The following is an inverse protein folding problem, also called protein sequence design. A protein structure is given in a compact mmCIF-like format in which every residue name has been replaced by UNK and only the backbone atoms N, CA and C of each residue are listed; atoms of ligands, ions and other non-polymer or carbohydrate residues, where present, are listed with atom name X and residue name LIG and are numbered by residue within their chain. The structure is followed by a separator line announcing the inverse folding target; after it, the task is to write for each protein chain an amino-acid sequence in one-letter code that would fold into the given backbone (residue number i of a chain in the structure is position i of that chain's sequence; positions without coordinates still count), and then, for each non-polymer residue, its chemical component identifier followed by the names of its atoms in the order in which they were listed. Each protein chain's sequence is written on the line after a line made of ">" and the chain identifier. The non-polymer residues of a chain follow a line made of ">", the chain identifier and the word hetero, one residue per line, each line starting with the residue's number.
data_IF_598215756569
#
_entry.id   IF_598215756569
#
_cell.length_a   1.000
_cell.length_b   1.000
_cell.length_c   1.000
_cell.angle_alpha   90.00
_cell.angle_beta   90.00
_cell.angle_gamma   90.00
#
_symmetry.space_group_name_H-M   'P 1'
#
loop_
_entity.id
_entity.type
_entity.pdbx_description
1 polymer ?
#
# COMPACT_ATOMS: atom_id res chain seq x y z
N UNK A 1 -2.80 -7.26 0.64
CA UNK A 1 -3.40 -5.85 -0.04
C UNK A 1 -4.07 -6.13 -1.14
N UNK A 2 -4.99 -6.77 -1.30
CA UNK A 2 -6.74 -6.80 -1.98
C UNK A 2 -5.99 -6.16 -3.35
N UNK A 3 -6.87 -6.11 -4.25
CA UNK A 3 -6.65 -5.66 -5.66
C UNK A 3 -6.42 -4.33 -5.50
N UNK A 4 -5.75 -3.84 -4.96
CA UNK A 4 -5.26 -2.68 -4.95
C UNK A 4 -3.54 -2.82 -5.34
N UNK A 5 -3.43 -3.64 -4.69
CA UNK A 5 -1.56 -4.30 -4.92
C UNK A 5 -1.40 -4.39 -6.55
N UNK A 6 -2.74 -5.11 -7.25
CA UNK A 6 -2.72 -5.69 -8.41
C UNK A 6 -3.06 -4.41 -9.53
N UNK A 7 -3.37 -3.68 -9.26
CA UNK A 7 -3.92 -2.80 -9.91
C UNK A 7 -2.52 -1.67 -9.84
N UNK A 8 -1.77 -1.07 -8.96
CA UNK A 8 -0.43 -1.01 -8.72
C UNK A 8 0.35 -1.46 -10.02
N UNK A 9 0.61 -2.82 -9.59
CA UNK A 9 1.51 -3.33 -10.49
C UNK A 9 1.14 -3.07 -11.95
N UNK A 10 -0.23 -3.60 -12.50
CA UNK A 10 -0.18 -3.19 -13.86
C UNK A 10 -0.18 -2.16 -13.92
N UNK A 11 -0.70 -0.80 -13.85
CA UNK A 11 -0.35 0.53 -13.97
C UNK A 11 0.99 1.20 -13.83
N UNK A 12 2.05 0.54 -13.25
CA UNK A 12 3.30 0.68 -13.21
C UNK A 12 4.11 -0.38 -14.32
N UNK A 13 3.26 -1.14 -14.64
CA UNK A 13 4.09 -2.00 -15.64
C UNK A 13 4.64 -1.36 -17.00
N UNK A 14 5.75 -1.00 -16.99
CA UNK A 14 6.73 -0.23 -18.57
C UNK A 14 6.83 1.19 -17.88
N UNK A 15 6.53 1.34 -17.15
CA UNK A 15 6.78 2.62 -16.08
C UNK A 15 8.54 2.75 -15.46
N UNK A 16 9.27 3.97 -15.81
CA UNK A 16 10.35 4.05 -15.53
C UNK A 16 10.72 5.20 -14.89
N UNK A 17 9.74 5.83 -14.75
CA UNK A 17 9.85 7.18 -13.65
C UNK A 17 8.95 7.24 -12.30
N UNK A 18 8.24 5.56 -11.85
CA UNK A 18 7.55 5.35 -10.77
C UNK A 18 8.27 4.68 -9.93
N UNK A 19 9.07 4.78 -8.73
CA UNK A 19 9.60 3.81 -7.56
C UNK A 19 8.47 3.10 -7.11
N UNK A 20 7.91 1.84 -6.84
CA UNK A 20 6.87 0.95 -6.34
C UNK A 20 7.59 0.48 -5.47
N UNK A 21 6.88 1.31 -3.98
CA UNK A 21 7.01 0.07 -2.52
C UNK A 21 6.07 -0.77 -2.16
N UNK A 22 5.68 -2.19 -2.08
CA UNK A 22 5.33 -2.49 -1.00
C UNK A 22 5.91 -3.08 -0.10
N UNK A 23 5.04 -3.13 0.56
CA UNK A 23 5.23 -3.40 2.34
C UNK A 23 4.08 -4.23 3.29
N UNK A 24 4.09 -5.10 3.39
CA UNK A 24 3.16 -6.12 4.35
C UNK A 24 2.92 -5.55 5.64
N UNK A 25 1.67 -5.56 6.28
CA UNK A 25 0.84 -4.87 7.16
C UNK A 25 1.49 -5.45 8.56
N UNK A 26 1.09 -6.99 8.55
CA UNK A 26 1.42 -7.78 9.59
C UNK A 26 2.44 -8.57 9.27
N UNK A 27 3.71 -9.23 10.37
CA UNK A 27 5.09 -9.60 10.46
C UNK A 27 4.77 -11.15 9.30
N UNK A 28 3.68 -11.84 10.15
CA UNK A 28 3.64 -13.29 9.50
C UNK A 28 2.14 -13.40 8.70
N UNK A 29 2.27 -13.13 7.81
CA UNK A 29 0.39 -13.30 7.49
C UNK A 29 -0.04 -14.78 7.09
N UNK A 30 0.51 -15.37 6.64
CA UNK A 30 0.88 -16.31 6.42
C UNK A 30 -0.02 -18.09 7.09
N UNK A 31 1.03 -17.17 8.71
CA UNK A 31 1.00 -17.72 9.49
C UNK A 31 -0.26 -17.50 10.75
N UNK A 32 -1.57 -16.62 10.19
CA UNK A 32 -2.10 -16.12 11.29
C UNK A 32 -3.36 -16.96 10.81
N UNK A 33 -3.23 -18.41 10.35
CA UNK A 33 -4.00 -19.26 9.84
C UNK A 33 -5.94 -18.55 9.18
N UNK A 34 -5.61 -17.26 8.74
CA UNK A 34 -6.68 -16.22 8.84
C UNK A 34 -7.01 -14.93 9.88
N UNK A 35 -6.84 -15.51 10.81
CA UNK A 35 -6.91 -14.88 11.52
C UNK A 35 -6.00 -13.14 12.07
N UNK A 36 -6.39 -12.00 10.48
CA UNK A 36 -5.43 -10.76 10.70
C UNK A 36 -5.69 -10.26 11.68
N UNK A 37 -7.01 -10.15 12.56
CA UNK A 37 -7.16 -9.16 13.45
C UNK A 37 -6.23 -9.39 14.87
N UNK A 38 -6.06 -10.59 15.36
CA UNK A 38 -5.45 -10.06 16.14
C UNK A 38 -3.27 -10.69 15.79
N UNK A 39 -3.18 -10.49 14.70
CA UNK A 39 -1.91 -10.70 13.93
C UNK A 39 -0.75 -9.37 14.10
N UNK A 40 0.00 -10.16 14.81
CA UNK A 40 1.52 -8.84 14.89
C UNK A 40 1.81 -7.91 13.82
N UNK A 41 1.39 -6.75 13.71
CA UNK A 41 1.92 -5.86 13.06
C UNK A 41 3.22 -6.05 12.34
N UNK A 42 3.76 -5.55 11.29
CA UNK A 42 5.13 -5.54 11.04
C UNK A 42 5.29 -3.93 11.87
N UNK A 43 6.76 -3.75 12.08
CA UNK A 43 7.71 -2.51 13.09
C UNK A 43 7.49 -1.50 12.17
N UNK A 44 7.23 -1.27 11.31
CA UNK A 44 6.81 0.38 11.02
C UNK A 44 5.36 0.73 11.04
N UNK A 45 4.10 -0.30 10.68
CA UNK A 45 2.41 -0.12 10.90
C UNK A 45 2.61 0.01 11.98
N UNK A 46 3.00 -0.15 12.93
CA UNK A 46 3.37 -0.54 14.33
C UNK A 46 3.41 0.78 15.53
N UNK A 47 4.61 1.33 14.75
CA UNK A 47 5.66 2.33 14.65
C UNK A 47 4.61 3.27 14.90
N UNK A 48 4.01 3.57 13.18
CA UNK A 48 3.15 4.60 12.93
C UNK A 48 1.75 4.58 13.14
N UNK A 49 1.28 3.23 14.16
CA UNK A 49 0.03 3.35 14.48
C UNK A 49 -1.33 3.08 13.03
N UNK A 50 -0.41 2.86 12.16
CA UNK A 50 -1.22 2.43 10.88
C UNK A 50 -2.16 1.18 11.42
N UNK A 51 -3.52 1.24 11.41
CA UNK A 51 -4.38 0.23 12.14
C UNK A 51 -5.39 -0.33 10.95
N UNK A 52 -5.12 0.49 9.68
CA UNK A 52 -6.10 0.09 8.46
C UNK A 52 -4.88 -0.40 7.45
N UNK A 53 -5.56 -0.75 7.01
CA UNK A 53 -4.95 -1.52 4.94
C UNK A 53 -6.33 -1.77 4.30
N UNK A 54 -5.74 -1.51 2.76
CA UNK A 54 -4.59 -0.94 2.00
C UNK A 54 -4.84 0.50 2.55
N UNK A 55 -3.39 0.89 2.67
CA UNK A 55 -3.39 2.57 2.36
C UNK A 55 -2.11 2.87 1.13
N UNK A 56 -2.06 3.38 0.82
CA UNK A 56 -1.49 4.12 -0.52
C UNK A 56 -0.80 5.58 -0.04
N UNK A 57 0.50 5.62 -0.50
CA UNK A 57 1.15 6.78 0.09
C UNK A 57 1.48 6.91 -1.78
N UNK A 58 1.85 8.11 -1.77
CA UNK A 58 2.35 8.74 -3.24
C UNK A 58 3.16 10.00 -2.98
N UNK A 59 4.43 9.98 -3.17
CA UNK A 59 5.28 10.90 -3.28
C UNK A 59 6.24 11.55 -4.03
N UNK A 60 6.31 12.59 -4.21
CA UNK A 60 7.11 13.44 -4.98
C UNK A 60 8.87 13.09 -4.80
N UNK A 61 9.16 13.94 -5.64
CA UNK A 61 10.97 13.00 -5.78
C UNK A 61 11.56 13.99 -4.95
N UNK A 62 10.82 15.00 -3.98
CA UNK A 62 11.70 15.59 -2.55
C UNK A 62 11.26 14.50 -1.44
N UNK A 63 10.32 13.65 -1.91
CA UNK A 63 9.76 12.77 -0.25
C UNK A 63 8.88 13.33 0.07
N UNK A 64 8.33 14.10 -0.20
CA UNK A 64 6.89 14.39 0.44
C UNK A 64 5.41 13.75 -0.46
N UNK A 65 4.79 13.69 0.52
CA UNK A 65 3.60 13.02 0.50
C UNK A 65 2.63 13.50 -0.16
N UNK A 66 2.37 13.50 -1.31
CA UNK A 66 1.34 14.78 -1.92
C UNK A 66 -0.57 13.77 -2.03
N UNK A 67 0.07 12.80 -1.82
CA UNK A 67 -1.80 11.58 -1.43
C UNK A 67 -1.62 10.97 -0.85
N UNK A 68 -2.47 10.44 0.46
CA UNK A 68 -2.77 9.34 1.03
C UNK A 68 -4.13 8.60 0.92
N UNK A 69 -4.17 7.39 0.37
CA UNK A 69 -5.43 7.22 0.10
C UNK A 69 -5.87 5.80 1.52
N UNK A 70 -6.62 5.74 2.31
CA UNK A 70 -6.85 5.23 3.12
C UNK A 70 -8.13 4.23 3.29
N UNK A 71 -8.21 4.11 1.61
CA UNK A 71 -9.28 2.91 1.02
C UNK A 71 -9.03 2.18 -0.08
N UNK A 72 -9.14 1.14 -0.29
CA UNK A 72 -8.87 0.07 -1.17
C UNK A 72 -9.72 1.73 -2.60
N UNK A 73 -9.09 1.95 -3.78
CA UNK A 73 -9.13 2.85 -4.75
C UNK A 73 -9.40 1.87 -5.80
N UNK A 74 -10.12 2.35 -6.86
CA UNK A 74 -10.37 1.49 -8.24
C UNK A 74 -9.18 2.02 -9.07
N UNK A 75 -8.67 1.25 -10.33
CA UNK A 75 -8.11 1.14 -11.28
C UNK A 75 -7.91 3.11 -11.61
N UNK A 76 -8.96 3.26 -11.98
CA UNK A 76 -9.17 5.07 -12.86
C UNK A 76 -8.62 6.13 -11.62
N UNK A 77 -9.27 5.34 -10.24
CA UNK A 77 -8.64 6.59 -9.28
C UNK A 77 -7.16 6.36 -9.11
N UNK A 78 -6.70 4.95 -9.13
CA UNK A 78 -4.98 4.98 -9.12
C UNK A 78 -4.42 5.48 -10.13
N UNK A 79 -4.76 5.48 -11.55
CA UNK A 79 -4.07 6.07 -12.63
C UNK A 79 -3.85 8.11 -12.12
N UNK A 80 -5.19 8.21 -11.13
CA UNK A 80 -5.26 9.63 -11.22
C UNK A 80 -4.25 10.08 -10.28
N UNK A 81 -4.01 9.17 -8.85
CA UNK A 81 -3.12 9.42 -8.42
C UNK A 81 -1.70 9.28 -8.00
N UNK A 82 -1.25 8.55 -8.86
CA UNK A 82 -0.07 7.80 -9.53
C UNK A 82 1.07 8.74 -10.29
N UNK A 83 -0.52 9.51 -11.09
CA UNK A 83 0.07 10.57 -12.42
C UNK A 83 0.51 9.77 -13.91
#
# INVERSE_FOLDING_TARGET
>A
CGPTLGNLVDLAEGRDDLTVIHAEVYQRPAEAGGDLANAPLAPLPEKYGLLLEPVLYVTDASHTITTRADSMIDRTEMAEVIG
#
